data_IF_874906291999
#
_entry.id   IF_874906291999
#
_cell.length_a   1.000
_cell.length_b   1.000
_cell.length_c   1.000
_cell.angle_alpha   90.00
_cell.angle_beta   90.00
_cell.angle_gamma   90.00
#
_symmetry.space_group_name_H-M   'P 1'
#
loop_
_entity.id
_entity.type
_entity.pdbx_description
1 polymer ?
#
# COMPACT_ATOMS: atom_id res chain seq x y z
N UNK A 1 -7.64 33.28 -32.24
CA UNK A 1 -7.98 33.42 -30.42
C UNK A 1 -7.13 33.42 -29.66
N UNK A 2 -6.50 34.41 -29.16
CA UNK A 2 -5.29 35.07 -28.62
C UNK A 2 -5.88 34.20 -26.68
N UNK A 3 -4.65 33.50 -26.49
CA UNK A 3 -4.54 32.99 -25.33
C UNK A 3 -3.75 33.94 -24.42
N UNK A 4 -4.72 34.61 -23.48
CA UNK A 4 -4.49 35.01 -22.07
C UNK A 4 -3.83 34.05 -20.92
N UNK A 5 -2.40 34.62 -21.01
CA UNK A 5 -1.33 34.22 -20.21
C UNK A 5 -2.00 34.91 -18.62
N UNK A 6 -2.56 34.17 -17.76
CA UNK A 6 -2.84 34.58 -16.39
C UNK A 6 -1.22 34.23 -16.01
N UNK A 7 -0.52 34.86 -15.47
CA UNK A 7 0.72 35.15 -14.60
C UNK A 7 -0.06 35.13 -12.95
N UNK A 8 -0.18 34.20 -12.28
CA UNK A 8 -0.64 34.43 -11.05
C UNK A 8 0.78 34.97 -10.10
N UNK A 9 0.69 36.15 -10.00
CA UNK A 9 1.95 36.56 -9.12
C UNK A 9 1.50 36.15 -7.70
N UNK A 10 2.75 35.01 -7.30
CA UNK A 10 2.62 34.47 -5.91
C UNK A 10 3.24 35.04 -5.04
N UNK A 11 2.21 35.79 -3.99
CA UNK A 11 2.95 37.15 -3.19
C UNK A 11 3.24 35.21 -1.46
N UNK A 12 4.24 35.74 -1.35
CA UNK A 12 5.06 34.67 -0.22
C UNK A 12 3.75 34.63 1.06
N UNK A 13 3.50 33.59 1.03
CA UNK A 13 2.48 33.60 2.24
C UNK A 13 3.57 33.41 3.58
N UNK A 14 3.37 34.04 4.84
CA UNK A 14 4.06 34.34 5.65
C UNK A 14 4.09 32.93 6.18
N UNK A 15 4.90 31.81 6.72
CA UNK A 15 5.16 30.67 7.43
C UNK A 15 4.23 30.57 8.58
N UNK A 16 3.42 30.05 8.57
CA UNK A 16 2.24 29.90 9.60
C UNK A 16 2.74 28.76 10.71
N UNK A 17 3.10 29.67 11.91
CA UNK A 17 4.12 28.93 12.82
C UNK A 17 2.85 28.62 13.75
N UNK A 18 2.37 27.18 13.53
CA UNK A 18 1.13 26.86 14.93
C UNK A 18 2.05 25.99 15.75
N UNK A 19 1.47 26.54 17.34
CA UNK A 19 2.09 25.83 18.19
C UNK A 19 0.97 24.58 18.77
N UNK A 20 1.37 23.93 18.95
CA UNK A 20 0.60 22.53 19.50
C UNK A 20 0.48 22.39 21.16
N UNK A 21 -0.37 21.80 21.49
CA UNK A 21 -0.94 21.50 22.43
C UNK A 21 -1.36 20.23 22.85
N UNK A 22 -1.12 19.93 24.09
CA UNK A 22 -1.47 18.50 24.75
C UNK A 22 -2.63 17.76 24.14
N UNK A 23 -3.45 18.00 23.86
CA UNK A 23 -4.80 17.68 23.76
C UNK A 23 -4.62 17.11 21.87
N UNK A 24 -3.95 17.18 21.08
CA UNK A 24 -3.48 17.00 20.17
C UNK A 24 -3.79 15.07 18.97
N UNK A 25 -4.44 14.92 18.92
CA UNK A 25 -4.59 13.22 18.63
C UNK A 25 -3.34 13.63 17.70
N UNK A 26 -2.50 12.25 18.56
CA UNK A 26 -0.90 11.84 16.93
C UNK A 26 -0.96 10.57 16.43
N UNK A 27 -1.38 10.52 14.81
CA UNK A 27 -1.33 9.32 14.30
C UNK A 27 0.29 8.56 14.06
N UNK A 28 0.20 7.49 14.34
CA UNK A 28 1.85 7.15 13.65
C UNK A 28 1.25 7.10 12.21
N UNK A 29 2.28 7.40 11.42
CA UNK A 29 2.24 7.50 9.56
C UNK A 29 2.41 5.64 9.20
N UNK A 30 3.20 5.21 9.76
CA UNK A 30 4.05 3.69 9.52
C UNK A 30 2.93 2.83 10.16
N UNK A 31 2.41 3.14 11.55
CA UNK A 31 1.18 2.08 12.02
C UNK A 31 -0.19 2.59 11.44
N UNK A 32 -0.59 3.34 10.85
CA UNK A 32 -1.60 3.59 10.19
C UNK A 32 -1.22 2.71 9.06
N UNK A 33 -0.61 2.91 8.09
CA UNK A 33 -0.28 2.39 6.81
C UNK A 33 -0.36 0.86 6.71
N UNK A 34 0.36 0.05 8.23
CA UNK A 34 0.18 -1.71 8.10
C UNK A 34 -1.20 -1.69 8.15
N UNK A 35 -2.28 -1.29 9.10
CA UNK A 35 -3.43 -1.37 9.42
C UNK A 35 -4.66 -0.88 7.97
N UNK A 36 -4.29 -0.06 7.19
CA UNK A 36 -5.19 0.14 6.41
C UNK A 36 -4.79 -0.33 5.14
N UNK A 37 -3.75 -0.61 5.19
CA UNK A 37 -3.21 -2.00 3.87
C UNK A 37 -4.25 -3.79 4.39
N UNK A 38 -3.71 -3.91 5.82
CA UNK A 38 -4.04 -4.83 6.21
C UNK A 38 -5.95 -5.34 5.90
N UNK A 39 -6.25 -4.32 6.23
CA UNK A 39 -7.84 -3.93 5.70
C UNK A 39 -8.38 -4.25 4.56
N UNK A 40 -7.88 -3.39 3.77
CA UNK A 40 -7.92 -3.43 2.71
C UNK A 40 -8.12 -4.58 1.76
N UNK A 41 -6.69 -5.60 1.83
CA UNK A 41 -6.19 -6.57 1.62
C UNK A 41 -6.91 -7.65 2.04
N UNK A 42 -7.31 -7.74 2.80
CA UNK A 42 -7.95 -8.86 3.90
C UNK A 42 -9.32 -9.07 3.28
N UNK A 43 -10.23 -8.23 2.69
CA UNK A 43 -11.18 -7.68 2.50
C UNK A 43 -11.56 -7.64 1.08
N UNK A 44 -10.58 -7.08 0.15
CA UNK A 44 -10.59 -7.31 -1.02
C UNK A 44 -11.67 -7.80 -1.75
N UNK A 45 -12.79 -7.06 -2.50
CA UNK A 45 -13.93 -7.77 -2.80
C UNK A 45 -13.63 -8.51 -4.28
N UNK A 46 -12.66 -8.10 -5.08
CA UNK A 46 -12.50 -8.54 -6.21
C UNK A 46 -11.73 -10.11 -5.92
N UNK A 47 -11.13 -10.24 -4.88
CA UNK A 47 -10.53 -11.71 -4.29
C UNK A 47 -11.48 -12.44 -2.97
N UNK A 48 -12.18 -11.60 -2.70
CA UNK A 48 -12.93 -12.25 -1.27
C UNK A 48 -13.14 -14.00 -1.44
N UNK A 49 -12.84 -14.67 -0.65
CA UNK A 49 -12.58 -15.92 -0.72
C UNK A 49 -11.69 -16.63 -2.01
N UNK A 50 -11.45 -16.20 -2.92
CA UNK A 50 -10.37 -16.56 -3.86
C UNK A 50 -9.07 -17.10 -3.30
N UNK A 51 -8.96 -18.16 -3.99
CA UNK A 51 -7.86 -19.26 -3.46
C UNK A 51 -6.77 -19.26 -5.16
N UNK A 52 -5.44 -18.97 -4.79
CA UNK A 52 -4.49 -18.98 -5.64
C UNK A 52 -5.06 -20.12 -6.63
N UNK A 53 -4.69 -21.01 -7.88
CA UNK A 53 -4.68 -22.05 -8.66
C UNK A 53 -3.70 -21.97 -9.15
N UNK A 54 -3.04 -20.80 -10.02
CA UNK A 54 -1.47 -21.20 -10.81
C UNK A 54 -0.95 -20.04 -11.13
N UNK A 55 0.42 -19.73 -10.51
CA UNK A 55 1.23 -18.74 -11.04
C UNK A 55 2.14 -19.40 -12.26
N UNK A 56 2.25 -18.36 -13.25
CA UNK A 56 3.05 -18.35 -14.32
C UNK A 56 3.86 -17.24 -14.54
N UNK A 57 5.45 -17.83 -14.29
CA UNK A 57 6.65 -16.32 -13.86
C UNK A 57 7.64 -16.94 -15.65
N UNK A 58 7.06 -17.00 -16.64
CA UNK A 58 8.00 -17.84 -17.67
C UNK A 58 7.61 -17.05 -19.04
N UNK A 59 8.01 -17.17 -20.32
CA UNK A 59 7.64 -16.42 -21.53
C UNK A 59 6.87 -17.09 -21.75
N UNK A 60 6.31 -18.21 -21.48
CA UNK A 60 5.33 -19.22 -21.81
C UNK A 60 4.19 -19.39 -20.98
N UNK A 61 3.33 -18.91 -21.21
CA UNK A 61 2.09 -18.13 -20.83
C UNK A 61 0.80 -18.93 -21.44
N UNK A 62 1.57 -20.59 -21.61
CA UNK A 62 0.01 -21.07 -21.77
C UNK A 62 -0.65 -22.02 -21.57
N UNK A 63 -0.62 -21.59 -20.01
CA UNK A 63 -1.25 -22.39 -19.48
C UNK A 63 -2.61 -22.76 -18.84
N UNK A 64 -3.15 -21.57 -18.83
CA UNK A 64 -4.62 -21.95 -18.65
C UNK A 64 -5.65 -21.12 -19.78
N UNK A 65 -6.77 -22.23 -20.26
CA UNK A 65 -7.84 -21.95 -21.33
C UNK A 65 -8.33 -20.73 -20.83
N UNK A 66 -8.22 -19.28 -20.86
CA UNK A 66 -8.98 -17.94 -20.30
C UNK A 66 -7.48 -16.92 -20.67
N UNK A 67 -6.59 -17.41 -20.44
CA UNK A 67 -5.79 -15.90 -20.87
C UNK A 67 -6.26 -15.40 -22.65
N UNK A 68 -5.98 -14.38 -23.16
CA UNK A 68 -5.47 -13.58 -23.83
C UNK A 68 -4.24 -14.09 -24.48
N UNK A 69 -4.15 -14.04 -25.74
CA UNK A 69 -2.53 -14.21 -26.33
C UNK A 69 -2.06 -13.24 -25.70
N UNK A 70 -1.35 -12.64 -25.36
CA UNK A 70 -0.95 -11.53 -25.20
C UNK A 70 0.61 -11.65 -26.03
N UNK A 71 0.69 -11.40 -27.75
CA UNK A 71 1.08 -11.32 -28.55
C UNK A 71 2.20 -9.60 -28.14
N UNK A 72 2.59 -9.99 -27.26
CA UNK A 72 4.29 -8.79 -27.35
C UNK A 72 5.46 -8.98 -27.22
N UNK A 73 6.31 -8.99 -28.15
CA UNK A 73 7.76 -9.53 -28.29
C UNK A 73 8.10 -9.20 -26.52
N UNK A 74 9.92 -8.76 -26.90
CA UNK A 74 10.55 -8.50 -25.41
C UNK A 74 10.49 -7.64 -24.39
N UNK A 75 8.93 -7.86 -24.11
CA UNK A 75 8.47 -7.18 -22.85
C UNK A 75 9.34 -8.20 -21.70
N UNK A 76 9.87 -7.51 -20.61
CA UNK A 76 10.24 -8.11 -19.32
C UNK A 76 9.23 -8.44 -18.42
N UNK A 77 10.14 -9.35 -17.00
CA UNK A 77 9.68 -10.66 -16.64
C UNK A 77 7.89 -10.48 -16.60
N UNK A 78 7.29 -11.54 -17.05
CA UNK A 78 5.52 -11.28 -16.40
C UNK A 78 5.52 -12.35 -16.01
N UNK A 79 4.35 -12.31 -14.95
CA UNK A 79 3.81 -12.89 -13.80
C UNK A 79 2.03 -12.68 -13.83
N UNK A 80 1.86 -14.20 -14.20
CA UNK A 80 0.40 -14.89 -14.08
C UNK A 80 -0.07 -15.38 -13.09
N UNK A 81 -1.00 -14.60 -12.22
CA UNK A 81 -1.86 -15.31 -11.38
C UNK A 81 -3.15 -15.41 -11.85
N UNK A 82 -3.42 -17.08 -11.31
CA UNK A 82 -5.17 -17.34 -11.66
C UNK A 82 -5.38 -17.92 -10.00
N UNK A 83 -6.83 -16.69 -9.91
CA UNK A 83 -7.31 -17.72 -8.74
C UNK A 83 -8.88 -18.13 -9.15
N UNK A 84 -9.24 -19.23 -8.38
CA UNK A 84 -10.68 -19.72 -8.30
C UNK A 84 -11.53 -19.12 -7.33
N UNK A 85 -12.67 -18.54 -7.57
CA UNK A 85 -13.46 -18.62 -5.87
C UNK A 85 -13.84 -19.70 -5.55
N UNK A 86 -14.30 -19.83 -4.27
CA UNK A 86 -14.61 -20.92 -3.86
C UNK A 86 -16.26 -20.72 -2.76
N UNK A 87 -17.29 -20.94 -3.00
CA UNK A 87 -17.98 -20.62 -1.76
C UNK A 87 -17.39 -20.97 -0.47
N UNK A 88 -18.02 -20.18 -0.10
CA UNK A 88 -17.60 -20.00 1.93
C UNK A 88 -18.23 -21.02 2.45
N UNK A 89 -17.58 -21.68 2.78
CA UNK A 89 -18.54 -22.15 3.81
C UNK A 89 -18.56 -21.49 5.36
N UNK A 90 -20.30 -21.85 5.84
CA UNK A 90 -20.75 -20.70 6.45
C UNK A 90 -19.99 -19.90 7.38
N UNK A 91 -19.23 -20.70 8.04
CA UNK A 91 -17.71 -20.59 9.28
C UNK A 91 -16.76 -19.68 8.50
N UNK A 92 -16.99 -19.34 7.03
CA UNK A 92 -15.68 -18.92 6.18
C UNK A 92 -15.82 -17.56 5.61
N UNK A 93 -17.22 -17.15 6.54
CA UNK A 93 -17.56 -15.88 5.50
C UNK A 93 -17.18 -14.63 5.97
N UNK A 94 -16.48 -14.82 7.46
CA UNK A 94 -16.27 -13.91 8.00
C UNK A 94 -14.34 -14.05 8.33
N UNK A 95 -13.76 -14.71 7.78
CA UNK A 95 -12.38 -15.08 7.75
C UNK A 95 -11.50 -14.68 7.27
N UNK A 96 -10.66 -13.59 7.19
CA UNK A 96 -10.22 -12.80 6.13
C UNK A 96 -9.24 -13.39 5.36
N UNK A 97 -9.37 -13.22 4.13
CA UNK A 97 -8.27 -13.76 3.12
C UNK A 97 -6.65 -12.74 3.66
N UNK A 98 -6.05 -14.00 3.42
CA UNK A 98 -4.53 -14.04 4.20
C UNK A 98 -3.48 -14.41 3.30
N UNK A 99 -2.29 -13.80 3.34
CA UNK A 99 -1.54 -14.54 2.00
C UNK A 99 -0.79 -16.24 2.98
N UNK A 100 -1.29 -16.22 4.28
CA UNK A 100 -1.11 -17.55 4.81
C UNK A 100 -2.43 -18.88 4.12
N UNK A 101 -3.34 -18.16 3.91
CA UNK A 101 -4.66 -18.72 3.33
C UNK A 101 -5.20 -19.01 2.05
N UNK A 102 -3.97 -18.68 1.04
CA UNK A 102 -4.55 -17.82 -0.16
C UNK A 102 -4.23 -18.79 -0.57
N UNK A 103 -3.70 -20.33 -0.41
CA UNK A 103 -3.63 -21.69 -1.47
C UNK A 103 -5.02 -22.41 -0.91
N UNK A 104 -5.40 -23.24 -1.61
CA UNK A 104 -6.48 -23.93 -1.64
C UNK A 104 -6.06 -25.68 -0.77
N UNK A 105 -6.49 -26.13 0.02
CA UNK A 105 -6.55 -27.27 0.84
C UNK A 105 -7.11 -28.63 0.31
N UNK A 106 -6.29 -29.48 -0.39
CA UNK A 106 -4.88 -29.63 -0.61
C UNK A 106 -3.85 -28.69 -1.07
N UNK A 107 -2.88 -28.49 -1.01
CA UNK A 107 -1.76 -27.05 -1.54
C UNK A 107 -2.28 -28.30 -3.25
N UNK A 108 -2.28 -27.08 -4.59
CA UNK A 108 -2.35 -27.58 -5.52
C UNK A 108 -0.62 -28.08 -5.77
N UNK A 109 -0.27 -29.58 -6.44
CA UNK A 109 1.62 -29.56 -6.27
C UNK A 109 2.18 -28.76 -7.14
N UNK A 110 1.43 -27.85 -8.20
CA UNK A 110 2.00 -26.80 -8.92
C UNK A 110 2.51 -25.49 -8.29
N UNK A 111 1.85 -25.43 -6.98
CA UNK A 111 2.29 -24.31 -5.72
C UNK A 111 2.97 -24.81 -4.65
N UNK A 112 3.33 -26.22 -4.31
CA UNK A 112 3.85 -26.43 -2.88
C UNK A 112 5.11 -25.92 -2.94
N UNK A 113 5.88 -25.27 -3.91
CA UNK A 113 7.24 -24.91 -4.06
C UNK A 113 7.09 -23.37 -3.63
N UNK A 114 6.32 -22.54 -3.18
CA UNK A 114 5.74 -21.23 -3.13
C UNK A 114 6.53 -20.78 -1.38
N UNK A 115 7.28 -20.31 -1.53
CA UNK A 115 7.70 -19.39 -0.17
C UNK A 115 6.44 -18.55 0.77
N UNK A 116 6.81 -18.61 1.73
CA UNK A 116 5.91 -17.61 2.35
C UNK A 116 5.84 -16.11 1.80
N UNK A 117 7.12 -15.60 1.84
CA UNK A 117 7.41 -14.26 0.97
C UNK A 117 7.05 -13.84 -0.53
N UNK A 118 6.92 -15.20 -1.44
CA UNK A 118 6.53 -15.06 -2.65
C UNK A 118 4.91 -15.11 -2.54
N UNK A 119 4.18 -15.75 -1.60
CA UNK A 119 2.75 -15.79 -1.66
C UNK A 119 2.43 -14.50 -0.95
N UNK A 120 2.86 -13.20 0.06
CA UNK A 120 2.69 -12.08 0.08
C UNK A 120 3.03 -11.47 -0.59
N UNK A 121 4.06 -11.76 -1.52
CA UNK A 121 4.65 -10.61 -2.80
C UNK A 121 2.50 -11.33 -4.18
N UNK A 122 2.55 -12.32 -4.31
CA UNK A 122 1.56 -12.04 -5.50
C UNK A 122 0.48 -12.04 -4.66
N UNK A 123 0.07 -12.40 -3.34
CA UNK A 123 -0.86 -11.54 -2.65
C UNK A 123 -1.45 -10.51 -3.17
N UNK A 124 -0.42 -9.49 -2.79
CA UNK A 124 -0.01 -7.96 -3.16
C UNK A 124 -0.45 -7.44 -3.99
N UNK A 125 0.03 -7.84 -5.28
CA UNK A 125 0.56 -7.80 -6.52
C UNK A 125 -0.86 -8.26 -7.19
N UNK A 126 -1.87 -9.14 -7.01
CA UNK A 126 -2.90 -9.28 -7.10
C UNK A 126 -3.97 -8.41 -6.89
N UNK A 127 -3.85 -7.49 -6.09
CA UNK A 127 -4.82 -6.65 -5.29
C UNK A 127 -4.29 -5.73 -5.13
N UNK A 128 -2.88 -5.09 -5.52
CA UNK A 128 -3.06 -3.56 -5.85
C UNK A 128 -3.26 -2.99 -7.26
N UNK A 129 -3.97 -3.91 -8.04
CA UNK A 129 -3.70 -3.50 -9.64
C UNK A 129 -5.09 -2.40 -9.18
N UNK A 130 -4.39 -1.35 -9.92
CA UNK A 130 -5.00 -0.02 -10.24
C UNK A 130 -5.60 0.51 -8.20
N UNK A 131 -5.08 -0.10 -7.40
CA UNK A 131 -5.29 -0.39 -6.13
C UNK A 131 -4.95 1.08 -5.28
N UNK A 132 -3.79 1.81 -6.03
CA UNK A 132 -3.53 3.26 -5.18
C UNK A 132 -4.68 4.18 -4.95
N UNK A 133 -5.63 4.42 -5.96
CA UNK A 133 -6.74 5.02 -5.80
C UNK A 133 -7.71 4.71 -4.29
N UNK A 134 -8.23 3.43 -4.49
CA UNK A 134 -8.50 3.21 -3.50
C UNK A 134 -8.00 2.69 -1.99
N UNK A 135 -6.19 3.13 -1.94
CA UNK A 135 -5.67 2.78 -0.73
C UNK A 135 -5.66 4.30 -0.53
N UNK A 136 -5.71 5.51 -1.34
CA UNK A 136 -5.58 7.02 -0.84
C UNK A 136 -6.94 7.10 -0.54
N UNK A 137 -7.90 6.49 -1.56
CA UNK A 137 -9.30 7.46 -0.86
C UNK A 137 -9.77 6.09 0.44
N UNK A 138 -9.13 5.43 1.16
CA UNK A 138 -9.16 4.31 2.60
C UNK A 138 -8.18 5.45 3.20
N UNK A 139 -7.17 5.84 2.75
CA UNK A 139 -6.85 6.68 3.75
C UNK A 139 -7.58 8.16 3.95
N UNK A 140 -7.96 9.16 3.26
CA UNK A 140 -8.91 9.94 3.40
C UNK A 140 -9.93 9.44 4.37
N UNK A 141 -10.62 8.55 4.00
CA UNK A 141 -12.07 8.32 4.83
C UNK A 141 -11.18 8.38 6.23
N UNK A 142 -10.43 7.51 6.75
CA UNK A 142 -9.52 7.31 7.60
C UNK A 142 -9.88 8.51 8.22
N UNK A 143 -8.80 9.58 8.13
CA UNK A 143 -8.50 10.92 8.30
C UNK A 143 -9.84 11.57 8.77
N UNK A 144 -10.74 11.74 7.59
CA UNK A 144 -11.75 12.32 7.68
C UNK A 144 -12.84 11.88 9.12
N UNK A 145 -12.45 10.89 9.70
CA UNK A 145 -12.69 10.44 11.76
C UNK A 145 -12.61 10.95 12.70
N UNK A 146 -11.41 11.95 12.22
CA UNK A 146 -10.72 12.55 13.48
C UNK A 146 -10.60 13.86 13.22
N UNK A 147 -10.17 14.97 14.73
CA UNK A 147 -10.89 15.97 14.31
C UNK A 147 -9.40 16.66 13.49
N UNK A 148 -9.48 18.03 12.84
CA UNK A 148 -9.35 18.80 12.16
C UNK A 148 -7.63 18.99 12.61
N UNK A 149 -7.21 18.68 13.79
CA UNK A 149 -6.27 19.35 14.17
C UNK A 149 -5.37 18.07 14.53
N UNK A 150 -5.87 17.20 13.93
CA UNK A 150 -5.07 15.70 14.19
C UNK A 150 -3.66 15.69 13.82
N UNK A 151 -2.52 15.13 14.61
CA UNK A 151 -0.72 15.15 13.68
C UNK A 151 -0.38 13.74 13.35
N UNK A 152 -0.04 14.01 12.01
CA UNK A 152 0.67 12.89 11.61
C UNK A 152 2.14 12.51 11.77
N UNK A 153 2.33 11.74 12.80
CA UNK A 153 3.94 11.51 13.07
C UNK A 153 4.49 10.59 11.58
N UNK A 154 5.34 11.56 11.02
CA UNK A 154 6.06 10.96 9.79
C UNK A 154 7.93 10.52 9.85
N UNK A 155 7.73 9.07 9.94
CA UNK A 155 9.40 8.31 9.88
C UNK A 155 9.11 7.69 8.96
N UNK A 156 10.57 7.99 8.58
CA UNK A 156 11.36 7.64 6.98
C UNK A 156 12.39 7.33 7.47
N UNK A 157 13.62 6.92 6.47
CA UNK A 157 15.21 6.47 6.41
C UNK A 157 15.31 6.71 5.25
N UNK A 158 16.34 7.89 5.26
CA UNK A 158 17.28 8.26 4.51
C UNK A 158 18.59 7.40 4.25
N UNK A 159 19.21 7.02 3.50
CA UNK A 159 20.60 6.27 3.68
C UNK A 159 20.66 6.26 4.90
N UNK A 160 20.45 5.12 5.80
CA UNK A 160 20.07 4.46 6.87
C UNK A 160 20.13 5.68 8.07
N UNK A 161 19.71 6.84 7.47
CA UNK A 161 19.58 8.10 8.52
C UNK A 161 17.88 8.17 8.83
N UNK A 162 17.67 7.84 10.07
CA UNK A 162 16.55 8.09 10.68
C UNK A 162 16.08 9.73 10.46
N UNK A 163 15.00 9.69 9.92
CA UNK A 163 14.33 11.35 10.16
C UNK A 163 12.73 11.06 10.58
N UNK A 164 12.82 12.55 11.43
CA UNK A 164 10.77 12.33 11.99
C UNK A 164 10.55 13.65 12.19
N UNK A 165 9.17 13.63 11.71
CA UNK A 165 8.50 15.07 11.87
C UNK A 165 7.06 14.86 11.96
N UNK A 166 6.18 15.76 13.00
CA UNK A 166 4.99 16.31 12.63
C UNK A 166 4.63 16.86 11.63
N UNK A 167 3.32 16.88 11.08
CA UNK A 167 2.60 17.37 10.56
C UNK A 167 0.84 17.38 10.59
N UNK A 168 0.13 18.36 10.08
CA UNK A 168 -1.12 18.12 10.18
C UNK A 168 -1.74 17.23 9.28
N UNK A 169 -2.37 16.13 9.59
CA UNK A 169 -2.92 15.18 8.62
C UNK A 169 -3.60 15.98 7.15
N UNK A 170 -4.05 16.81 7.32
CA UNK A 170 -4.69 17.44 6.21
C UNK A 170 -3.81 18.21 5.59
N UNK A 171 -2.45 18.50 6.23
CA UNK A 171 -1.31 19.48 5.11
C UNK A 171 -0.84 17.78 4.11
N UNK A 172 -1.73 16.92 4.28
CA UNK A 172 -1.03 16.23 3.00
C UNK A 172 -1.40 16.58 1.32
N UNK A 173 -0.68 15.82 0.43
CA UNK A 173 -0.95 16.35 -0.95
C UNK A 173 -0.55 14.68 -1.37
N UNK A 174 -1.83 14.85 -2.25
CA UNK A 174 -2.09 13.60 -3.91
C UNK A 174 -1.59 13.75 -4.64
N UNK A 175 -0.67 12.88 -5.01
CA UNK A 175 0.35 13.19 -6.07
C UNK A 175 0.34 12.01 -6.96
N UNK A 176 -0.58 12.38 -8.25
CA UNK A 176 -0.95 11.74 -9.50
C UNK A 176 -0.26 12.04 -10.72
N UNK A 177 0.02 10.67 -11.22
CA UNK A 177 1.53 10.77 -11.89
C UNK A 177 1.09 9.84 -13.32
N UNK A 178 2.09 9.81 -14.09
CA UNK A 178 2.11 8.90 -14.93
C UNK A 178 3.39 7.99 -15.42
N UNK A 179 3.51 6.74 -15.14
CA UNK A 179 4.72 5.45 -15.45
C UNK A 179 4.58 5.02 -16.78
N UNK A 180 5.44 5.63 -17.68
CA UNK A 180 5.65 5.12 -19.36
C UNK A 180 6.81 4.14 -18.96
N UNK A 181 6.09 3.13 -20.16
CA UNK A 181 6.53 1.60 -20.56
C UNK A 181 7.14 1.29 -19.29
N UNK A 182 6.44 0.39 -18.60
CA UNK A 182 6.25 -0.96 -17.26
C UNK A 182 7.51 -1.33 -17.62
N UNK A 183 8.87 -1.41 -16.74
CA UNK A 183 9.40 -3.09 -16.99
C UNK A 183 8.64 -4.43 -16.43
N UNK A 184 7.75 -4.08 -16.13
CA UNK A 184 7.12 -5.71 -16.05
C UNK A 184 5.75 -5.76 -16.74
N UNK A 185 4.91 -6.97 -16.96
CA UNK A 185 3.50 -7.20 -16.84
C UNK A 185 2.93 -8.02 -16.14
N UNK A 186 2.16 -7.98 -15.32
CA UNK A 186 1.37 -8.53 -14.62
C UNK A 186 -0.09 -8.65 -15.03
N UNK A 187 -0.43 -9.78 -14.90
CA UNK A 187 -1.86 -10.23 -15.15
C UNK A 187 -2.23 -11.68 -13.90
N UNK A 188 -3.75 -10.66 -13.96
CA UNK A 188 -4.17 -11.51 -12.87
C UNK A 188 -5.88 -11.93 -12.74
N UNK A 189 -6.13 -12.98 -12.97
CA UNK A 189 -7.86 -13.50 -13.35
C UNK A 189 -8.31 -14.21 -12.19
N UNK A 190 -9.81 -14.04 -12.15
CA UNK A 190 -10.32 -14.33 -11.07
C UNK A 190 -11.52 -15.11 -11.93
N UNK A 191 -11.70 -16.73 -11.88
CA UNK A 191 -12.83 -17.48 -12.08
C UNK A 191 -14.31 -17.39 -10.78
N UNK A 192 -15.40 -17.85 -11.24
CA UNK A 192 -15.67 -17.93 -12.57
C UNK A 192 -15.68 -16.53 -13.22
N UNK A 193 -15.62 -15.20 -12.86
CA UNK A 193 -15.79 -13.84 -13.42
C UNK A 193 -15.39 -13.45 -14.74
N UNK A 194 -14.06 -14.44 -14.93
CA UNK A 194 -13.76 -14.39 -16.00
C UNK A 194 -12.78 -13.12 -16.13
N UNK A 195 -12.77 -12.04 -15.63
CA UNK A 195 -12.20 -10.54 -15.00
C UNK A 195 -10.62 -10.60 -15.09
N UNK A 196 -9.60 -10.37 -16.21
CA UNK A 196 -8.70 -10.43 -16.15
C UNK A 196 -8.27 -8.88 -16.25
N UNK A 197 -7.24 -8.66 -15.24
CA UNK A 197 -6.34 -7.39 -14.81
C UNK A 197 -5.36 -7.28 -14.81
N UNK A 198 -4.74 -6.36 -15.65
CA UNK A 198 -3.50 -6.41 -16.55
C UNK A 198 -2.64 -5.14 -16.15
N UNK A 199 -1.74 -5.32 -15.63
CA UNK A 199 -0.49 -4.22 -15.93
C UNK A 199 0.52 -4.10 -16.60
N UNK A 200 0.48 -2.73 -17.13
CA UNK A 200 2.32 -2.44 -18.03
C UNK A 200 2.06 -3.46 -19.52
N UNK A 201 0.71 -3.23 -19.93
CA UNK A 201 0.25 -3.80 -21.20
C UNK A 201 0.50 -3.06 -22.18
N UNK A 202 0.36 -1.47 -21.44
CA UNK A 202 0.00 -0.25 -22.26
C UNK A 202 1.13 0.55 -22.20
N UNK A 203 1.55 1.77 -23.19
CA UNK A 203 2.57 2.95 -22.98
C UNK A 203 2.68 3.57 -21.57
N UNK A 204 1.35 3.95 -20.88
CA UNK A 204 1.50 4.91 -19.88
C UNK A 204 0.20 3.80 -18.72
N UNK A 205 0.24 4.31 -17.71
CA UNK A 205 -0.37 4.06 -16.57
C UNK A 205 -0.34 5.13 -15.74
N UNK A 206 -1.85 5.64 -14.87
CA UNK A 206 -1.59 6.73 -13.73
C UNK A 206 -1.31 6.10 -12.41
N UNK A 207 -0.58 6.16 -11.63
CA UNK A 207 -0.28 5.68 -10.43
C UNK A 207 -0.39 7.06 -9.31
N UNK A 208 -0.65 6.90 -8.27
CA UNK A 208 -1.13 7.93 -7.12
C UNK A 208 -0.51 7.70 -5.81
N UNK A 209 0.13 8.67 -5.24
CA UNK A 209 0.42 8.32 -3.78
C UNK A 209 0.60 9.57 -2.53
N UNK A 210 0.58 9.46 -1.82
CA UNK A 210 0.60 10.22 -0.88
C UNK A 210 1.85 11.31 -0.53
N UNK A 211 2.39 12.12 -0.25
CA UNK A 211 3.15 13.20 0.01
C UNK A 211 3.02 14.21 1.34
N UNK A 212 3.94 14.08 2.20
CA UNK A 212 4.17 14.89 3.46
C UNK A 212 5.32 15.63 3.13
N UNK A 213 4.83 16.51 3.93
CA UNK A 213 6.16 17.77 4.15
C UNK A 213 6.10 18.27 5.80
N UNK A 214 6.88 18.39 6.13
CA UNK A 214 7.50 19.62 7.83
C UNK A 214 6.71 20.60 7.72
N UNK A 215 6.39 20.97 8.96
CA UNK A 215 5.27 22.46 8.57
C UNK A 215 6.58 23.62 8.47
N UNK A 216 6.09 24.52 7.83
CA UNK A 216 6.70 25.54 6.87
C UNK A 216 7.35 25.24 5.68
N UNK A 217 7.60 24.00 5.63
CA UNK A 217 7.29 23.56 3.91
C UNK A 217 6.36 23.41 3.50
N UNK A 218 5.83 24.25 2.19
CA UNK A 218 4.67 24.84 1.81
C UNK A 218 4.96 22.71 0.93
N UNK A 219 3.77 22.75 0.96
CA UNK A 219 2.65 21.45 0.42
C UNK A 219 3.50 20.94 -1.43
N UNK A 220 3.97 21.54 -1.76
CA UNK A 220 4.23 21.69 -3.38
C UNK A 220 5.75 20.94 -3.28
N UNK A 221 6.06 20.24 -2.74
CA UNK A 221 7.91 19.54 -2.83
C UNK A 221 7.35 18.59 -1.18
N UNK A 222 7.07 17.59 -1.35
CA UNK A 222 6.19 16.66 -0.33
C UNK A 222 8.21 16.42 0.04
N UNK A 223 8.59 16.11 1.14
CA UNK A 223 9.89 15.29 1.85
C UNK A 223 9.95 13.84 2.02
N UNK A 224 8.66 13.61 2.10
CA UNK A 224 8.06 12.09 2.00
C UNK A 224 7.29 10.98 1.34
N UNK A 225 6.85 10.74 0.33
CA UNK A 225 6.15 9.59 -0.10
C UNK A 225 5.61 8.62 0.67
N UNK A 226 4.72 8.39 0.73
CA UNK A 226 4.21 7.27 0.83
C UNK A 226 3.29 6.62 0.52
N UNK A 227 3.49 5.24 -0.81
CA UNK A 227 2.80 4.01 -1.65
C UNK A 227 2.50 3.13 -1.46
N UNK A 228 1.23 3.33 -0.85
CA UNK A 228 0.09 2.10 -0.17
C UNK A 228 0.02 1.00 -1.34
N UNK A 229 0.53 0.88 -2.44
CA UNK A 229 -0.02 0.26 -3.99
C UNK A 229 1.09 -0.62 -4.77
N UNK A 230 2.56 0.02 -4.23
CA UNK A 230 3.61 -0.10 -4.65
C UNK A 230 4.11 -1.66 -4.99
N UNK A 231 3.34 -2.71 -4.36
CA UNK A 231 3.57 -3.97 -4.58
C UNK A 231 3.10 -4.61 -5.94
N UNK A 232 1.87 -3.86 -6.66
CA UNK A 232 1.21 -4.02 -7.51
C UNK A 232 2.24 -4.57 -9.07
N UNK A 233 3.46 -4.04 -8.57
CA UNK A 233 5.07 -4.10 -9.32
C UNK A 233 5.83 -5.12 -9.34
N UNK A 234 5.32 -6.29 -8.26
CA UNK A 234 5.76 -7.26 -7.35
C UNK A 234 7.02 -7.16 -6.55
N UNK A 235 7.88 -7.31 -6.92
CA UNK A 235 9.14 -7.62 -5.55
C UNK A 235 10.16 -6.61 -5.77
N UNK A 236 9.83 -5.49 -6.85
CA UNK A 236 10.72 -4.14 -6.95
C UNK A 236 9.74 -3.23 -6.15
N UNK A 237 8.29 -3.75 -6.19
CA UNK A 237 7.28 -2.93 -5.42
C UNK A 237 7.62 -2.80 -4.12
N UNK A 238 8.53 -3.86 -3.32
CA UNK A 238 8.34 -3.74 -2.03
C UNK A 238 9.50 -2.65 -1.93
N UNK A 239 8.41 -2.21 -0.03
CA UNK A 239 9.55 -0.83 0.41
C UNK A 239 10.44 -1.71 1.02
N UNK A 240 11.30 -0.78 2.55
CA UNK A 240 12.11 -1.32 3.39
C UNK A 240 13.55 -2.13 2.93
N UNK A 241 14.11 -1.59 2.16
CA UNK A 241 14.89 -2.93 1.08
C UNK A 241 14.67 -4.03 0.90
N UNK A 242 13.06 -4.13 0.60
CA UNK A 242 12.40 -5.27 -0.21
C UNK A 242 11.79 -6.24 0.83
N UNK A 243 11.43 -5.94 1.90
CA UNK A 243 10.76 -6.42 3.09
C UNK A 243 9.00 -5.75 3.37
N UNK A 244 9.00 -4.63 3.57
CA UNK A 244 7.92 -3.73 3.41
C UNK A 244 6.68 -4.37 2.47
N UNK A 245 5.78 -4.31 3.31
CA UNK A 245 4.30 -4.59 2.21
C UNK A 245 3.72 -3.36 1.58
N UNK A 246 4.77 -2.10 1.59
CA UNK A 246 4.46 -0.77 1.42
C UNK A 246 5.52 0.18 1.18
N UNK A 247 5.78 1.34 0.75
CA UNK A 247 6.84 2.02 0.44
C UNK A 247 6.96 3.43 1.68
N UNK A 248 7.17 3.77 2.26
CA UNK A 248 7.74 5.25 3.09
C UNK A 248 9.05 6.02 3.23
N UNK A 249 8.98 6.50 1.77
CA UNK A 249 10.60 6.70 1.24
C UNK A 249 10.67 8.45 1.45
N UNK A 250 12.15 8.89 1.85
CA UNK A 250 12.54 10.33 1.17
C UNK A 250 11.73 10.37 -0.43
N UNK A 251 11.68 11.49 -0.69
CA UNK A 251 11.08 11.67 -2.31
C UNK A 251 12.22 11.38 -3.31
N UNK A 252 13.37 11.64 -2.71
CA UNK A 252 14.63 11.52 -3.81
C UNK A 252 14.77 9.97 -4.17
N UNK A 253 14.53 9.31 -3.00
CA UNK A 253 14.88 7.91 -2.58
C UNK A 253 13.30 6.84 -4.05
N UNK A 254 12.29 7.58 -3.48
CA UNK A 254 11.08 7.27 -4.20
C UNK A 254 11.16 7.73 -5.24
N UNK A 255 11.23 8.70 -6.14
CA UNK A 255 11.72 9.28 -7.13
C UNK A 255 12.88 8.53 -7.96
N UNK A 256 14.02 7.97 -7.41
CA UNK A 256 15.09 7.08 -8.21
C UNK A 256 14.65 5.40 -8.40
N UNK A 257 13.53 5.14 -7.49
CA UNK A 257 13.48 4.20 -7.17
C UNK A 257 12.32 3.57 -8.35
N UNK A 258 11.59 4.85 -9.06
CA UNK A 258 10.40 4.34 -10.09
C UNK A 258 11.14 3.98 -11.28
N UNK A 259 12.80 4.60 -11.25
CA UNK A 259 13.14 3.77 -12.45
C UNK A 259 13.43 1.95 -12.31
N UNK A 260 12.98 1.18 -11.52
CA UNK A 260 13.61 0.05 -11.10
C UNK A 260 12.22 -0.96 -12.05
N UNK A 261 10.55 -0.12 -12.18
CA UNK A 261 9.77 -0.26 -12.20
C UNK A 261 8.83 0.51 -13.46
N UNK A 262 9.85 1.87 -14.06
CA UNK A 262 9.60 2.01 -15.05
C UNK A 262 10.18 2.61 -15.74
N UNK A 263 10.08 2.82 -17.43
CA UNK A 263 11.33 3.69 -18.20
C UNK A 263 11.26 5.03 -17.83
N UNK A 264 10.53 5.86 -17.83
CA UNK A 264 9.68 6.97 -17.22
C UNK A 264 8.80 6.96 -16.30
N UNK A 265 8.74 8.41 -15.92
CA UNK A 265 7.38 9.17 -15.40
C UNK A 265 7.62 10.44 -15.53
N UNK A 266 6.47 11.02 -14.77
CA UNK A 266 6.37 12.30 -14.25
C UNK A 266 6.28 12.71 -13.42
N UNK A 267 6.27 12.35 -12.62
CA UNK A 267 6.25 12.54 -10.71
C UNK A 267 6.98 13.92 -10.48
N UNK A 268 7.73 14.65 -10.85
CA UNK A 268 8.10 15.69 -10.83
C UNK A 268 6.83 17.02 -10.97
N UNK A 269 6.02 16.62 -11.98
CA UNK A 269 5.11 17.17 -12.71
C UNK A 269 3.64 16.81 -12.58
N UNK A 270 3.64 16.00 -11.03
CA UNK A 270 2.17 15.70 -10.90
C UNK A 270 1.50 16.50 -10.72
N UNK A 271 0.14 15.95 -11.15
CA UNK A 271 -0.98 16.72 -10.97
C UNK A 271 -1.45 16.31 -9.32
N UNK A 272 -1.31 17.76 -8.71
CA UNK A 272 -1.60 17.39 -7.12
C UNK A 272 -2.93 17.78 -6.61
N UNK A 273 -3.58 16.97 -6.17
CA UNK A 273 -4.66 17.16 -5.06
C UNK A 273 -4.76 17.25 -3.48
N UNK A 274 -6.13 18.00 -2.72
CA UNK A 274 -6.31 17.57 -1.18
C UNK A 274 -6.77 16.24 -1.52
N UNK A 275 -7.88 15.94 -2.23
CA UNK A 275 -8.32 14.63 -2.26
C UNK A 275 -8.62 14.22 -3.85
N UNK A 276 -8.96 13.19 -3.98
CA UNK A 276 -9.14 12.11 -5.30
C UNK A 276 -10.89 12.66 -5.34
N UNK A 277 -10.94 12.75 -6.59
CA UNK A 277 -12.53 13.22 -6.23
C UNK A 277 -13.14 12.89 -7.48
N UNK A 278 -12.97 11.64 -7.45
CA UNK A 278 -14.27 10.45 -8.15
C UNK A 278 -15.46 10.83 -7.12
N UNK A 279 -16.93 10.56 -8.10
CA UNK A 279 -18.14 10.51 -7.99
C UNK A 279 -17.94 9.45 -7.50
N UNK A 280 -17.51 8.23 -7.85
CA UNK A 280 -17.47 6.55 -7.56
C UNK A 280 -16.89 6.25 -6.28
N UNK A 281 -16.29 7.11 -5.85
CA UNK A 281 -14.98 7.17 -4.37
C UNK A 281 -15.81 7.38 -3.24
N UNK A 282 -16.69 8.62 -3.55
CA UNK A 282 -17.50 9.16 -2.22
C UNK A 282 -18.62 7.86 -1.71
N UNK A 283 -19.03 7.12 -2.50
CA UNK A 283 -20.24 6.52 -1.86
C UNK A 283 -19.59 5.00 -1.56
N UNK A 284 -18.12 4.86 -1.48
CA UNK A 284 -17.17 3.06 -1.82
C UNK A 284 -17.81 2.64 0.11
N UNK A 285 -19.06 2.43 0.56
CA UNK A 285 -19.57 1.88 1.74
C UNK A 285 -18.70 0.87 2.52
N UNK A 286 -17.78 -0.06 1.22
CA UNK A 286 -16.57 -1.28 1.98
C UNK A 286 -15.16 -0.01 2.46
N UNK A 287 -15.27 0.82 1.38
CA UNK A 287 -13.56 1.50 2.07
C UNK A 287 -14.43 2.12 3.43
N UNK A 288 -15.25 2.72 3.11
CA UNK A 288 -15.80 3.58 5.16
C UNK A 288 -16.02 2.62 5.89
N UNK A 289 -16.57 1.80 5.82
CA UNK A 289 -16.59 0.48 6.97
C UNK A 289 -15.20 0.22 7.08
N UNK A 290 -14.07 0.08 6.54
CA UNK A 290 -12.54 -0.17 6.53
C UNK A 290 -11.93 0.81 7.54
N UNK A 291 -12.38 2.01 7.05
CA UNK A 291 -11.96 3.06 8.00
C UNK A 291 -12.12 3.14 9.45
N UNK A 292 -13.72 3.28 9.56
CA UNK A 292 -14.16 2.96 10.77
C UNK A 292 -13.56 1.70 11.49
N UNK A 293 -13.47 0.83 10.62
CA UNK A 293 -12.66 -0.68 11.51
C UNK A 293 -11.28 -0.37 12.14
N UNK A 294 -10.80 0.52 11.08
CA UNK A 294 -8.79 0.77 11.18
C UNK A 294 -8.96 1.76 12.34
N UNK A 295 -9.71 2.46 12.78
CA UNK A 295 -10.22 3.40 13.88
C UNK A 295 -10.29 2.76 15.36
N UNK A 296 -11.36 2.07 15.18
CA UNK A 296 -11.71 1.31 16.15
C UNK A 296 -10.31 0.60 16.72
N UNK A 297 -9.62 -0.09 15.97
CA UNK A 297 -8.28 -0.79 16.29
C UNK A 297 -7.14 0.00 16.13
N UNK A 298 -7.16 1.49 16.14
CA UNK A 298 -6.26 2.18 16.43
C UNK A 298 -6.44 2.60 18.25
N UNK A 299 -7.91 2.73 18.20
CA UNK A 299 -8.27 3.25 19.55
C UNK A 299 -8.22 1.97 20.50
N UNK A 300 -8.20 1.18 20.04
CA UNK A 300 -8.05 -0.06 20.72
C UNK A 300 -6.97 -0.65 21.36
N UNK A 301 -5.81 -0.25 20.19
CA UNK A 301 -4.11 -0.83 20.28
C UNK A 301 -3.41 -0.89 21.48
N UNK A 302 -3.85 -0.24 22.60
CA UNK A 302 -3.78 -0.48 23.59
C UNK A 302 -3.93 -1.61 24.87
N UNK A 303 -4.78 -2.22 24.30
CA UNK A 303 -5.56 -3.57 24.82
C UNK A 303 -5.61 -4.80 23.07
N UNK A 304 -5.73 -4.40 22.35
CA UNK A 304 -5.38 -5.50 20.98
C UNK A 304 -4.39 -5.01 19.81
N UNK A 305 -2.86 -4.99 20.35
CA UNK A 305 -2.07 -5.00 19.68
C UNK A 305 -2.26 -5.39 18.01
N UNK A 306 -1.58 -5.12 17.34
CA UNK A 306 -1.57 -5.43 15.90
C UNK A 306 0.16 -5.74 15.06
N UNK A 307 0.68 -6.56 14.54
CA UNK A 307 1.09 -7.34 13.81
C UNK A 307 2.28 -5.58 13.19
N UNK A 308 3.28 -5.26 13.43
CA UNK A 308 3.93 -4.19 12.84
C UNK A 308 4.70 -4.21 11.21
N UNK A 309 4.34 -5.64 11.09
CA UNK A 309 4.59 -5.47 9.24
C UNK A 309 3.62 -6.28 8.10
N UNK A 310 2.29 -6.73 9.01
CA UNK A 310 1.36 -7.15 8.44
C UNK A 310 0.01 -6.25 8.68
N UNK A 311 -0.05 -5.81 10.03
CA UNK A 311 -1.77 -4.84 10.51
C UNK A 311 -2.32 -6.05 10.76
N UNK A 312 -2.17 -7.69 11.08
CA UNK A 312 -2.96 -8.48 11.31
C UNK A 312 -3.04 -8.62 12.76
N UNK A 313 -4.15 -8.04 13.54
CA UNK A 313 -4.99 -8.75 15.02
C UNK A 313 -4.24 -9.77 15.50
N UNK A 314 -3.79 -10.28 16.70
CA UNK A 314 -3.86 -11.57 17.43
C UNK A 314 -4.87 -12.13 17.02
N UNK A 315 -4.28 -14.32 15.95
CA UNK A 315 -5.47 -14.90 16.10
C UNK A 315 -6.40 -15.24 17.27
N UNK A 316 -7.31 -15.81 17.28
CA UNK A 316 -7.88 -16.57 18.00
C UNK A 316 -6.84 -17.31 19.33
N UNK A 317 -6.83 -17.21 20.51
CA UNK A 317 -6.33 -17.45 21.66
C UNK A 317 -4.79 -17.50 21.25
N UNK A 318 -4.12 -16.80 20.47
CA UNK A 318 -2.55 -16.78 20.39
C UNK A 318 -2.44 -15.12 20.42
N UNK A 319 -0.93 -14.94 21.00
CA UNK A 319 -0.70 -13.93 21.38
C UNK A 319 0.44 -13.23 20.32
N UNK A 320 0.49 -12.09 19.98
CA UNK A 320 1.69 -11.64 18.96
C UNK A 320 3.41 -11.58 19.96
N UNK A 321 4.18 -11.63 18.68
CA UNK A 321 5.46 -11.64 19.82
C UNK A 321 5.91 -9.91 20.13
N UNK A 322 6.15 -9.78 21.15
CA UNK A 322 6.54 -8.48 21.75
C UNK A 322 7.98 -8.01 21.69
N UNK A 323 8.66 -7.18 21.09
CA UNK A 323 9.87 -6.70 20.30
C UNK A 323 10.48 -6.82 22.02
N UNK A 324 11.59 -7.12 22.15
CA UNK A 324 12.00 -7.72 23.46
C UNK A 324 12.63 -6.57 24.12
N UNK A 325 13.19 -5.19 23.18
CA UNK A 325 14.08 -3.87 23.27
C UNK A 325 13.25 -2.70 23.41
N UNK A 326 12.31 -2.38 22.55
CA UNK A 326 11.47 -1.17 22.77
C UNK A 326 9.94 -1.74 23.28
N UNK A 327 9.54 -2.87 23.61
CA UNK A 327 8.29 -3.34 24.53
C UNK A 327 6.95 -2.53 23.30
N UNK A 328 7.24 -1.65 22.53
CA UNK A 328 6.09 -1.41 21.99
C UNK A 328 5.60 -1.36 21.16
N UNK A 329 6.39 -2.40 19.79
CA UNK A 329 5.73 -3.18 18.77
C UNK A 329 5.21 -4.64 19.15
N UNK A 330 4.73 -5.03 18.18
CA UNK A 330 4.25 -6.65 18.16
C UNK A 330 4.21 -7.30 16.67
N UNK A 331 4.67 -8.29 16.58
CA UNK A 331 4.51 -9.55 15.51
C UNK A 331 3.80 -10.88 15.48
N UNK A 332 3.28 -10.84 14.45
CA UNK A 332 2.58 -12.57 14.21
C UNK A 332 3.53 -13.73 15.02
N UNK A 333 4.53 -13.61 14.32
CA UNK A 333 5.71 -14.73 14.30
C UNK A 333 7.55 -13.71 14.05
N UNK A 334 8.86 -14.26 14.35
CA UNK A 334 9.89 -13.84 14.08
C UNK A 334 10.07 -13.44 12.43
N UNK A 335 9.73 -14.49 11.66
CA UNK A 335 9.98 -13.57 10.51
C UNK A 335 9.24 -12.32 9.94
N UNK A 336 7.79 -11.98 10.72
CA UNK A 336 7.15 -10.79 10.33
C UNK A 336 8.36 -9.51 11.22
N UNK A 337 8.87 -9.56 12.72
CA UNK A 337 10.17 -9.18 13.01
C UNK A 337 11.29 -9.25 12.12
N UNK A 338 11.74 -10.11 11.27
CA UNK A 338 13.04 -10.08 10.53
C UNK A 338 12.34 -8.96 9.36
N UNK A 339 10.96 -9.13 8.60
CA UNK A 339 10.78 -8.19 7.94
C UNK A 339 10.48 -6.86 7.93
N UNK A 340 10.01 -6.67 9.41
CA UNK A 340 9.82 -5.21 9.92
C UNK A 340 11.65 -4.72 9.88
N UNK A 341 12.30 -5.18 10.98
CA UNK A 341 13.71 -5.16 10.95
C UNK A 341 14.03 -3.89 10.49
N UNK A 342 14.44 -3.72 9.12
CA UNK A 342 15.13 -2.41 8.39
C UNK A 342 14.41 -1.17 8.21
N UNK A 343 13.71 -1.60 9.15
CA UNK A 343 12.70 0.45 9.31
C UNK A 343 12.98 -0.29 10.38
N UNK A 344 12.10 -0.90 11.74
CA UNK A 344 12.26 -0.73 12.82
C UNK A 344 13.15 -0.13 13.91
N UNK A 345 14.68 -0.95 13.78
CA UNK A 345 15.69 -1.22 13.72
C UNK A 345 15.95 0.59 13.96
N UNK A 346 15.90 1.80 13.44
CA UNK A 346 15.98 2.87 13.25
C UNK A 346 15.13 3.79 14.64
N UNK A 347 14.03 3.03 14.68
CA UNK A 347 13.52 3.76 15.50
C UNK A 347 12.99 2.99 17.60
N UNK A 348 13.59 1.83 17.53
CA UNK A 348 13.85 0.91 18.45
C UNK A 348 14.79 1.77 19.34
N UNK A 349 14.33 2.56 20.80
CA UNK A 349 14.55 2.69 21.64
C UNK A 349 14.05 2.00 22.63
N UNK A 350 15.50 2.06 23.65
CA UNK A 350 15.04 0.87 24.72
C UNK A 350 14.16 2.18 25.76
N UNK A 351 13.15 1.02 26.47
CA UNK A 351 12.82 1.25 27.97
C UNK A 351 13.30 1.25 28.79
#
# INVERSE_FOLDING_TARGET
>A
MNATKHTFDIVPDEPYIYEFTDQDVVLDLHGISVMLNYERGATEPRFRHAKLIKVATTRDFETARGFQTIDQGDLAPRTGLLFGKYPPSSNEETVPDLPSNMLAQPVPPGLQHLTPKQLETYYWQARNHEGCYDAIALFQYFIDLFPASTRLRVRSVKNDSPKEYYCLADARTIHEFELTDQLSLNMVSVLPERVTYISGLGHSTCHAVLGFAPPGRGPYFPETVLDLASLQFGETGRGFKGRGTFVLEDTEEYVSRLATFSRAHNFEDSTRSERINEANIRDNVWLVTLAVKVKERWENGQFVPWCDHCGAPPSLGHRLLRCSQCKQVYYCDAEHQLSAWPFHRHFCQTI
#
